data_IF_160009471290
#
_entry.id   IF_160009471290
#
_cell.length_a   1.000
_cell.length_b   1.000
_cell.length_c   1.000
_cell.angle_alpha   90.00
_cell.angle_beta   90.00
_cell.angle_gamma   90.00
#
_symmetry.space_group_name_H-M   'P 1'
#
loop_
_entity.id
_entity.type
_entity.pdbx_description
1 polymer ?
#
# COMPACT_ATOMS: atom_id res chain seq x y z
N UNK A 1 -25.64 53.16 46.09
CA UNK A 1 -23.67 53.08 45.52
C UNK A 1 -23.27 51.56 46.26
N UNK A 2 -22.81 51.48 47.01
CA UNK A 2 -22.22 50.51 47.71
C UNK A 2 -22.47 49.13 47.72
N UNK A 3 -24.07 48.64 47.50
CA UNK A 3 -24.44 47.35 47.13
C UNK A 3 -24.21 47.24 45.13
N UNK A 4 -24.53 48.40 44.67
CA UNK A 4 -23.97 48.06 42.88
C UNK A 4 -23.10 47.66 42.66
N UNK A 5 -22.11 48.34 43.14
CA UNK A 5 -20.29 47.68 43.09
C UNK A 5 -20.13 46.27 42.69
N UNK A 6 -20.96 45.79 44.65
CA UNK A 6 -20.77 44.38 44.64
C UNK A 6 -21.30 43.55 43.83
N UNK A 7 -22.47 43.92 43.26
CA UNK A 7 -23.36 43.11 42.08
C UNK A 7 -22.41 43.41 40.71
N UNK A 8 -21.78 44.22 40.44
CA UNK A 8 -21.07 44.63 39.01
C UNK A 8 -20.19 43.58 39.16
N UNK A 9 -19.17 43.53 40.37
CA UNK A 9 -17.97 42.91 40.61
C UNK A 9 -18.40 41.33 40.58
N UNK A 10 -19.66 40.75 40.76
CA UNK A 10 -19.89 39.24 41.16
C UNK A 10 -20.26 39.05 39.75
N UNK A 11 -21.22 40.00 39.01
CA UNK A 11 -21.30 39.65 37.10
C UNK A 11 -20.01 39.28 36.94
N UNK A 12 -18.95 40.47 36.84
CA UNK A 12 -18.05 40.25 36.00
C UNK A 12 -16.88 39.28 36.39
N UNK A 13 -16.94 38.30 37.96
CA UNK A 13 -16.35 37.31 38.02
C UNK A 13 -17.00 36.30 37.31
N UNK A 14 -18.53 36.13 37.66
CA UNK A 14 -19.06 34.91 37.01
C UNK A 14 -18.84 35.03 35.70
N UNK A 15 -18.41 35.70 34.81
CA UNK A 15 -18.68 36.04 33.25
C UNK A 15 -17.17 35.47 33.09
N UNK A 16 -15.82 36.21 33.86
CA UNK A 16 -14.64 35.85 33.66
C UNK A 16 -14.49 34.22 33.74
N UNK A 17 -14.67 33.66 35.08
CA UNK A 17 -15.04 31.87 35.04
C UNK A 17 -15.96 31.29 33.99
N UNK A 18 -16.61 32.26 33.58
CA UNK A 18 -17.32 31.16 32.45
C UNK A 18 -16.91 31.01 31.25
N UNK A 19 -16.00 32.53 30.55
CA UNK A 19 -15.33 32.11 29.58
C UNK A 19 -13.85 31.29 29.89
N UNK A 20 -13.61 31.36 30.92
CA UNK A 20 -12.38 30.26 30.71
C UNK A 20 -12.79 28.91 31.08
N UNK A 21 -14.07 28.30 31.72
CA UNK A 21 -14.87 27.04 31.75
C UNK A 21 -14.93 26.78 30.12
N UNK A 22 -15.41 27.68 29.16
CA UNK A 22 -15.81 27.55 27.52
C UNK A 22 -14.74 27.19 26.64
N UNK A 23 -13.40 28.48 27.26
CA UNK A 23 -12.50 28.00 26.67
C UNK A 23 -11.35 27.16 27.13
N UNK A 24 -11.87 26.20 27.73
CA UNK A 24 -11.07 25.00 28.31
C UNK A 24 -12.36 23.94 27.57
N UNK A 25 -13.63 23.94 27.64
CA UNK A 25 -13.81 22.93 27.20
C UNK A 25 -13.63 22.95 25.47
N UNK A 26 -13.76 24.37 25.02
CA UNK A 26 -13.26 24.45 23.47
C UNK A 26 -11.99 24.00 23.15
N UNK A 27 -10.84 23.83 24.09
CA UNK A 27 -9.69 23.49 23.94
C UNK A 27 -9.66 21.97 24.38
N UNK A 28 -10.39 21.28 25.23
CA UNK A 28 -10.78 20.06 25.36
C UNK A 28 -11.09 19.75 24.03
N UNK A 29 -11.88 19.74 23.86
CA UNK A 29 -13.01 19.31 22.10
C UNK A 29 -11.59 18.99 21.02
N UNK A 30 -11.04 20.39 20.80
CA UNK A 30 -10.17 20.97 19.61
C UNK A 30 -8.77 19.25 20.44
N UNK A 31 -8.28 19.45 21.21
CA UNK A 31 -7.60 18.29 21.64
C UNK A 31 -7.79 16.64 21.52
N UNK A 32 -9.22 16.73 21.66
CA UNK A 32 -9.92 15.27 21.26
C UNK A 32 -9.83 15.33 20.06
N UNK A 33 -10.17 16.00 19.09
CA UNK A 33 -10.44 15.99 17.76
C UNK A 33 -9.12 15.95 17.09
N UNK A 34 -7.69 16.53 17.27
CA UNK A 34 -6.32 16.32 17.14
C UNK A 34 -5.79 14.89 17.31
N UNK A 35 -6.37 14.29 18.83
CA UNK A 35 -6.05 13.13 18.98
C UNK A 35 -6.40 12.29 18.22
N UNK A 36 -7.66 12.12 18.42
CA UNK A 36 -8.33 10.86 17.31
C UNK A 36 -7.63 11.27 16.08
N UNK A 37 -7.27 12.27 15.31
CA UNK A 37 -6.85 12.37 13.73
C UNK A 37 -5.12 11.79 13.73
N UNK A 38 -4.76 12.75 15.02
CA UNK A 38 -3.52 11.72 15.23
C UNK A 38 -3.51 10.63 15.26
N UNK A 39 -3.98 10.04 15.79
CA UNK A 39 -3.94 8.39 16.05
C UNK A 39 -4.40 7.60 14.59
N UNK A 40 -5.38 8.09 14.12
CA UNK A 40 -6.17 7.45 12.75
C UNK A 40 -4.44 7.49 11.81
N UNK A 41 -4.14 8.66 11.54
CA UNK A 41 -3.09 8.89 10.43
C UNK A 41 -1.99 8.01 11.07
N UNK A 42 -1.13 7.89 12.35
CA UNK A 42 -0.07 6.99 12.59
C UNK A 42 -0.82 5.22 12.36
N UNK A 43 -1.89 5.19 12.68
CA UNK A 43 -2.14 3.79 12.71
C UNK A 43 -2.25 3.42 11.20
N UNK A 44 -2.69 4.37 9.89
CA UNK A 44 -2.93 4.26 8.51
C UNK A 44 -1.30 4.14 8.06
N UNK A 45 -0.47 5.16 8.88
CA UNK A 45 1.37 5.12 8.41
C UNK A 45 1.49 3.91 8.78
N UNK A 46 1.51 3.32 9.92
CA UNK A 46 2.10 2.15 10.52
C UNK A 46 1.84 0.89 9.26
N UNK A 47 0.42 0.25 9.21
CA UNK A 47 -0.11 -0.65 8.34
C UNK A 47 0.59 -0.14 6.84
N UNK A 48 0.42 0.92 6.40
CA UNK A 48 0.92 1.10 4.72
C UNK A 48 2.28 0.73 4.85
N UNK A 49 3.53 0.94 5.41
CA UNK A 49 4.85 0.95 5.69
C UNK A 49 5.02 -0.83 5.74
N UNK A 50 4.45 -1.65 6.45
CA UNK A 50 4.18 -3.19 6.99
C UNK A 50 4.09 -3.28 5.63
N UNK A 51 2.86 -3.65 5.25
CA UNK A 51 2.23 -3.92 3.73
C UNK A 51 3.28 -3.72 2.76
N UNK A 52 3.96 -1.96 2.57
CA UNK A 52 4.83 -2.22 1.57
C UNK A 52 5.97 -3.12 1.65
N UNK A 53 6.51 -3.15 2.61
CA UNK A 53 7.46 -3.88 3.12
C UNK A 53 7.09 -5.08 2.30
N UNK A 54 6.60 -5.87 2.95
CA UNK A 54 5.77 -7.55 2.75
C UNK A 54 5.79 -7.34 1.30
N UNK A 55 5.02 -6.40 0.41
CA UNK A 55 4.70 -6.40 -1.27
C UNK A 55 5.70 -6.69 -1.63
N UNK A 56 7.45 -5.53 -1.41
CA UNK A 56 8.19 -5.71 -1.70
C UNK A 56 8.76 -6.90 -1.88
N UNK A 57 9.25 -7.25 -0.13
CA UNK A 57 9.78 -8.87 -0.09
C UNK A 57 9.27 -9.96 -1.27
N UNK A 58 7.88 -10.12 -1.12
CA UNK A 58 7.02 -11.18 -1.95
C UNK A 58 7.55 -10.65 -3.58
N UNK A 59 7.45 -9.59 -3.66
CA UNK A 59 7.51 -9.67 -5.32
C UNK A 59 9.18 -9.88 -5.88
N UNK A 60 9.93 -9.48 -4.28
CA UNK A 60 11.40 -10.00 -4.63
C UNK A 60 11.62 -11.76 -4.75
N UNK A 61 11.03 -12.16 -3.56
CA UNK A 61 11.28 -13.69 -3.71
C UNK A 61 10.68 -14.40 -5.12
N UNK A 62 9.56 -13.78 -5.39
CA UNK A 62 9.13 -14.50 -6.73
C UNK A 62 9.95 -14.25 -7.65
N UNK A 63 10.39 -12.92 -8.20
CA UNK A 63 11.49 -12.16 -8.66
C UNK A 63 13.32 -13.54 -8.78
N UNK A 64 13.41 -13.46 -7.60
CA UNK A 64 14.46 -14.33 -7.31
C UNK A 64 14.41 -16.16 -7.88
N UNK A 65 13.24 -16.25 -7.65
CA UNK A 65 12.68 -17.83 -7.85
C UNK A 65 12.45 -18.58 -9.36
N UNK A 66 12.16 -17.37 -10.11
CA UNK A 66 11.84 -16.69 -11.43
C UNK A 66 13.45 -17.30 -12.18
N UNK A 67 14.30 -16.09 -11.81
CA UNK A 67 15.93 -16.26 -11.96
C UNK A 67 16.35 -17.69 -12.02
N UNK A 68 16.04 -18.01 -10.63
CA UNK A 68 16.62 -19.49 -10.13
C UNK A 68 16.23 -20.46 -11.14
N UNK A 69 15.34 -20.43 -11.86
CA UNK A 69 14.68 -21.57 -12.46
C UNK A 69 14.79 -21.08 -13.85
N UNK A 70 15.17 -20.07 -14.90
CA UNK A 70 15.79 -19.36 -15.43
C UNK A 70 17.18 -20.31 -15.78
N UNK A 71 18.12 -19.52 -14.48
CA UNK A 71 19.50 -20.38 -14.72
C UNK A 71 19.62 -21.65 -14.81
N UNK A 72 18.46 -22.36 -13.70
CA UNK A 72 18.60 -23.96 -13.85
C UNK A 72 17.91 -24.02 -15.46
N UNK A 73 17.64 -23.80 -16.15
CA UNK A 73 16.49 -24.31 -17.61
C UNK A 73 17.86 -24.19 -18.66
N UNK A 74 18.81 -22.85 -18.53
CA UNK A 74 19.61 -22.62 -19.28
C UNK A 74 20.68 -23.53 -19.21
N UNK A 75 20.92 -23.83 -17.97
CA UNK A 75 22.57 -24.53 -17.85
C UNK A 75 21.74 -26.44 -18.31
N UNK A 76 20.49 -26.65 -17.81
CA UNK A 76 20.45 -28.08 -18.26
C UNK A 76 20.29 -27.98 -20.09
N UNK A 77 19.59 -26.83 -20.82
CA UNK A 77 19.31 -27.02 -22.25
C UNK A 77 21.34 -26.34 -23.31
N UNK A 78 21.31 -25.69 -22.79
CA UNK A 78 22.50 -24.96 -22.90
C UNK A 78 24.05 -25.49 -23.10
N UNK A 79 24.49 -25.86 -21.44
CA UNK A 79 25.64 -26.81 -21.01
C UNK A 79 25.31 -28.21 -21.00
N UNK A 80 26.26 -28.68 -21.52
CA UNK A 80 26.48 -29.78 -21.70
C UNK A 80 27.29 -30.86 -20.25
N UNK A 81 26.60 -30.01 -19.40
CA UNK A 81 26.90 -30.40 -17.94
C UNK A 81 26.24 -29.39 -16.81
N UNK A 82 25.54 -29.68 -15.88
CA UNK A 82 25.80 -30.41 -14.79
C UNK A 82 24.51 -31.17 -14.27
N UNK A 83 24.76 -32.22 -13.52
CA UNK A 83 24.08 -32.97 -12.39
C UNK A 83 23.49 -31.91 -11.71
N UNK A 84 22.33 -30.95 -12.10
CA UNK A 84 21.39 -30.27 -10.90
C UNK A 84 20.29 -31.12 -10.75
N UNK A 85 20.51 -30.91 -9.77
CA UNK A 85 19.62 -31.69 -8.37
C UNK A 85 18.00 -31.61 -8.74
N UNK A 86 17.56 -32.35 -9.46
CA UNK A 86 16.35 -32.53 -10.09
C UNK A 86 14.89 -31.76 -8.56
N UNK A 87 15.59 -32.38 -7.77
CA UNK A 87 14.70 -31.98 -6.46
C UNK A 87 14.64 -30.78 -5.93
N UNK A 88 15.98 -29.73 -6.46
CA UNK A 88 16.09 -28.69 -6.28
C UNK A 88 15.51 -27.41 -7.06
N UNK A 89 15.17 -27.61 -8.39
CA UNK A 89 14.11 -27.80 -9.64
C UNK A 89 12.99 -27.99 -9.10
N UNK A 90 12.25 -28.83 -8.75
CA UNK A 90 11.03 -29.39 -7.93
C UNK A 90 10.72 -28.41 -6.77
N UNK A 91 11.89 -28.51 -5.85
CA UNK A 91 11.19 -27.59 -4.84
C UNK A 91 10.97 -26.18 -5.35
N UNK A 92 12.06 -25.09 -5.91
CA UNK A 92 12.18 -24.11 -6.43
C UNK A 92 10.41 -23.96 -7.44
N UNK A 93 10.16 -24.87 -7.66
CA UNK A 93 8.89 -24.88 -8.86
C UNK A 93 7.98 -25.00 -7.68
N UNK A 94 7.68 -25.90 -7.11
CA UNK A 94 6.92 -25.71 -5.55
C UNK A 94 6.65 -24.77 -5.57
N UNK A 95 7.58 -23.78 -4.48
CA UNK A 95 7.70 -22.35 -3.87
C UNK A 95 7.35 -21.86 -4.50
N UNK A 96 7.84 -21.10 -5.77
CA UNK A 96 6.99 -20.70 -6.68
C UNK A 96 5.50 -20.47 -7.21
N UNK A 97 5.24 -21.65 -7.16
CA UNK A 97 3.65 -22.08 -7.40
C UNK A 97 3.34 -21.56 -6.53
N UNK A 98 3.25 -21.80 -4.65
CA UNK A 98 2.60 -21.25 -3.45
C UNK A 98 2.41 -20.00 -3.40
N UNK A 99 3.60 -19.22 -3.83
CA UNK A 99 4.15 -17.40 -3.91
C UNK A 99 2.91 -17.09 -5.01
N UNK A 100 3.00 -17.66 -6.26
CA UNK A 100 1.89 -17.10 -7.07
C UNK A 100 0.46 -17.29 -7.07
N UNK A 101 0.27 -18.47 -6.49
CA UNK A 101 -1.45 -18.28 -5.96
C UNK A 101 -1.62 -17.70 -4.53
N UNK A 102 -0.70 -17.27 -3.79
CA UNK A 102 -0.91 -16.64 -2.67
C UNK A 102 -1.68 -15.18 -2.76
N UNK A 103 -3.25 -15.36 -1.96
CA UNK A 103 -4.20 -14.31 -2.23
C UNK A 103 -3.79 -13.10 -0.89
N UNK A 104 -2.84 -13.63 0.04
CA UNK A 104 -2.70 -13.02 1.78
C UNK A 104 -2.35 -11.94 1.31
N UNK A 105 -0.91 -11.34 0.48
CA UNK A 105 -0.33 -10.35 0.20
C UNK A 105 -1.20 -9.23 -0.80
N UNK A 106 -2.16 -9.67 -1.66
CA UNK A 106 -3.02 -9.06 -2.27
C UNK A 106 -3.98 -8.45 -1.36
N UNK A 107 -4.70 -9.48 -0.40
CA UNK A 107 -5.98 -8.59 0.64
C UNK A 107 -5.17 -7.41 1.39
N UNK A 108 -3.84 -8.22 1.99
CA UNK A 108 -3.32 -6.87 3.10
C UNK A 108 -2.86 -5.64 2.21
N UNK A 109 -2.57 -5.76 1.20
CA UNK A 109 -2.80 -4.20 -0.80
C UNK A 109 -4.13 -3.45 -0.18
N UNK A 110 -5.08 -4.21 -0.59
CA UNK A 110 -6.58 -3.67 -1.14
C UNK A 110 -6.60 -3.24 0.54
N UNK A 111 -6.64 -3.84 1.45
CA UNK A 111 -7.25 -3.06 3.11
C UNK A 111 -5.82 -1.79 3.29
N UNK A 112 -4.47 -1.95 2.92
CA UNK A 112 -3.87 -0.58 3.43
C UNK A 112 -3.97 0.24 2.17
N UNK A 113 -3.59 -0.16 0.83
CA UNK A 113 -4.22 0.86 -0.22
C UNK A 113 -5.40 1.35 -0.53
N UNK A 114 -6.35 0.40 -0.67
CA UNK A 114 -7.61 0.75 -1.26
C UNK A 114 -7.87 -0.47 -2.61
N UNK A 115 -8.62 -0.31 -3.53
CA UNK A 115 -9.09 -0.64 -4.78
C UNK A 115 -8.14 0.57 -5.58
N UNK A 116 -6.88 0.97 -5.76
CA UNK A 116 -6.03 1.97 -6.83
C UNK A 116 -5.02 1.42 -7.23
N UNK A 117 -4.85 2.40 -8.13
CA UNK A 117 -3.14 2.28 -8.84
C UNK A 117 -2.26 1.43 -8.21
N UNK A 118 -1.99 1.62 -7.30
CA UNK A 118 -0.93 0.92 -6.43
C UNK A 118 -1.47 -0.97 -6.55
N UNK A 119 -2.65 -1.47 -6.05
CA UNK A 119 -3.21 -2.52 -6.26
C UNK A 119 -3.31 -3.18 -8.02
N UNK A 120 -3.46 -2.07 -8.98
CA UNK A 120 -3.52 -2.20 -10.29
C UNK A 120 -1.73 -2.83 -11.11
N UNK A 121 -1.02 -1.54 -10.49
CA UNK A 121 0.19 -2.12 -10.72
C UNK A 121 0.60 -3.13 -10.03
N UNK A 122 0.64 -3.29 -9.07
CA UNK A 122 0.71 -5.47 -8.22
C UNK A 122 0.03 -6.47 -9.15
N UNK A 123 -0.69 -6.12 -9.32
CA UNK A 123 -1.45 -6.60 -9.72
C UNK A 123 -1.09 -7.45 -10.94
N UNK A 124 -0.75 -6.23 -12.35
CA UNK A 124 -0.47 -6.27 -13.50
C UNK A 124 1.24 -7.21 -12.90
N UNK A 125 2.03 -6.62 -12.08
CA UNK A 125 3.69 -6.81 -12.10
C UNK A 125 3.06 -9.09 -11.73
N UNK A 126 2.24 -9.28 -11.02
CA UNK A 126 1.70 -10.66 -10.34
C UNK A 126 1.47 -11.37 -12.12
N UNK A 127 0.84 -10.68 -12.57
CA UNK A 127 0.33 -11.38 -13.74
C UNK A 127 1.84 -11.76 -14.68
N UNK A 128 2.55 -10.54 -14.79
CA UNK A 128 3.77 -10.78 -15.76
C UNK A 128 4.58 -11.86 -14.74
N UNK A 129 5.04 -11.99 -13.51
CA UNK A 129 5.46 -13.04 -13.13
C UNK A 129 4.98 -14.47 -13.48
N UNK A 130 3.30 -14.31 -13.38
CA UNK A 130 3.03 -15.66 -14.04
C UNK A 130 2.82 -16.00 -15.29
N UNK A 131 3.07 -15.26 -16.62
CA UNK A 131 3.34 -15.32 -17.48
C UNK A 131 4.79 -15.64 -17.73
N UNK A 132 5.78 -15.19 -17.53
CA UNK A 132 7.30 -16.09 -17.10
C UNK A 132 6.90 -17.00 -16.73
N UNK A 133 6.23 -17.39 -15.19
CA UNK A 133 6.32 -19.02 -14.60
C UNK A 133 5.64 -19.84 -16.00
N UNK A 134 4.44 -19.30 -16.53
CA UNK A 134 4.39 -20.09 -17.15
C UNK A 134 5.50 -21.01 -18.41
N UNK A 135 6.04 -19.71 -19.19
CA UNK A 135 6.67 -19.78 -20.28
C UNK A 135 8.01 -20.72 -19.47
N UNK A 136 8.31 -20.72 -18.40
CA UNK A 136 9.66 -21.66 -18.30
C UNK A 136 9.28 -22.93 -17.78
N UNK A 137 7.89 -23.59 -17.42
CA UNK A 137 7.43 -24.60 -17.23
C UNK A 137 7.27 -25.11 -18.49
N UNK A 138 6.83 -24.47 -19.76
CA UNK A 138 6.22 -25.00 -21.36
C UNK A 138 7.60 -25.19 -21.74
N UNK A 139 8.33 -24.53 -21.27
CA UNK A 139 10.23 -24.75 -22.04
C UNK A 139 10.46 -25.58 -22.53
N UNK A 140 10.89 -25.95 -23.59
CA UNK A 140 11.57 -27.40 -24.16
C UNK A 140 12.85 -27.13 -24.37
N UNK A 141 13.76 -28.13 -25.00
CA UNK A 141 15.19 -28.14 -25.26
C UNK A 141 15.12 -27.33 -26.54
N UNK A 142 14.15 -27.66 -27.59
CA UNK A 142 14.10 -27.00 -28.87
C UNK A 142 13.71 -25.72 -28.95
N UNK A 143 12.89 -25.36 -27.81
CA UNK A 143 12.23 -24.06 -27.53
C UNK A 143 12.86 -23.05 -27.18
N UNK A 144 14.18 -23.48 -26.71
CA UNK A 144 14.66 -22.58 -25.35
C UNK A 144 15.84 -21.40 -25.59
N UNK A 145 16.15 -21.75 -27.53
CA UNK A 145 17.06 -20.49 -28.36
C UNK A 145 15.89 -19.46 -28.35
N UNK A 146 14.75 -19.64 -28.15
CA UNK A 146 13.83 -18.28 -28.66
C UNK A 146 13.24 -18.17 -27.43
N UNK A 147 12.73 -19.00 -26.53
CA UNK A 147 11.53 -18.88 -24.97
C UNK A 147 13.19 -18.00 -23.76
N UNK A 148 14.44 -18.42 -23.79
CA UNK A 148 15.35 -18.31 -22.85
C UNK A 148 15.83 -16.22 -22.62
N UNK A 149 16.13 -16.04 -24.43
CA UNK A 149 16.15 -14.29 -24.42
C UNK A 149 14.67 -13.90 -24.20
N UNK A 150 13.85 -14.03 -25.00
CA UNK A 150 12.59 -13.65 -24.48
C UNK A 150 12.70 -13.91 -23.32
N UNK A 151 12.21 -15.13 -22.27
CA UNK A 151 12.34 -14.07 -20.54
C UNK A 151 13.22 -13.10 -20.46
N UNK A 152 14.35 -13.14 -20.84
CA UNK A 152 15.27 -11.88 -20.21
C UNK A 152 15.18 -11.09 -20.51
N UNK A 153 14.40 -9.93 -21.81
CA UNK A 153 13.78 -9.27 -22.39
C UNK A 153 12.75 -8.83 -21.26
N UNK A 154 11.82 -9.74 -21.06
CA UNK A 154 10.80 -9.40 -20.56
C UNK A 154 10.90 -9.15 -19.21
N UNK A 155 12.00 -9.50 -18.15
CA UNK A 155 12.47 -9.54 -17.37
C UNK A 155 12.93 -7.77 -17.19
N UNK A 156 13.77 -7.47 -18.40
CA UNK A 156 14.30 -5.61 -18.35
C UNK A 156 13.37 -4.82 -19.03
N UNK A 157 12.65 -5.12 -19.49
CA UNK A 157 11.49 -4.28 -20.30
C UNK A 157 9.95 -4.07 -19.69
N UNK A 158 9.68 -4.78 -19.32
CA UNK A 158 8.31 -5.23 -18.01
C UNK A 158 8.48 -5.24 -16.73
N UNK A 159 9.29 -6.30 -16.00
CA UNK A 159 9.00 -6.84 -14.72
C UNK A 159 9.96 -5.57 -14.25
N UNK A 160 10.83 -5.33 -14.29
CA UNK A 160 11.92 -4.31 -13.60
C UNK A 160 11.07 -2.66 -13.18
N UNK A 161 10.86 -2.18 -14.82
CA UNK A 161 10.55 -0.98 -14.53
C UNK A 161 8.86 -0.90 -14.05
N UNK A 162 8.51 -2.31 -13.75
CA UNK A 162 6.96 -2.63 -12.75
C UNK A 162 7.24 -2.27 -11.72
N UNK A 163 8.48 -3.07 -11.22
CA UNK A 163 8.94 -3.20 -9.71
C UNK A 163 9.39 -1.85 -8.66
N UNK A 164 9.67 -1.15 -9.85
CA UNK A 164 10.13 0.21 -9.69
C UNK A 164 9.16 0.98 -9.70
N UNK A 165 8.25 0.85 -10.63
CA UNK A 165 6.94 1.89 -10.31
C UNK A 165 6.10 1.47 -8.91
N UNK A 166 5.92 0.10 -9.12
CA UNK A 166 5.28 -0.04 -7.92
C UNK A 166 6.03 0.22 -6.43
N UNK A 167 7.01 0.08 -6.36
CA UNK A 167 8.14 0.19 -5.14
C UNK A 167 7.35 1.89 -4.98
N UNK A 168 7.98 3.15 -6.01
CA UNK A 168 8.20 4.21 -6.01
C UNK A 168 6.19 4.61 -5.59
N UNK A 169 5.42 3.85 -6.28
CA UNK A 169 4.13 4.18 -5.56
C UNK A 169 3.59 4.22 -4.40
N UNK A 170 4.26 2.86 -3.71
CA UNK A 170 3.74 2.48 -2.61
C UNK A 170 4.81 3.51 -1.57
N UNK A 171 5.94 3.78 -1.55
CA UNK A 171 6.83 4.83 -1.16
C UNK A 171 5.74 6.12 -1.25
N UNK A 172 4.95 6.59 -1.77
CA UNK A 172 4.25 7.64 -2.00
C UNK A 172 3.28 7.76 -1.30
N UNK A 173 2.74 6.99 -1.50
CA UNK A 173 1.32 6.57 -1.37
C UNK A 173 1.40 6.27 0.82
N UNK A 174 2.48 5.83 1.16
CA UNK A 174 2.87 5.42 2.63
C UNK A 174 3.26 6.88 3.54
N UNK A 175 3.68 7.87 2.53
CA UNK A 175 4.14 9.19 3.21
C UNK A 175 2.78 9.70 3.67
N UNK A 176 2.36 11.01 5.04
CA UNK A 176 2.04 11.47 5.42
C UNK A 176 1.17 12.37 4.44
N UNK A 177 1.35 12.97 3.63
CA UNK A 177 0.83 13.80 2.16
C UNK A 177 0.40 13.13 1.15
N UNK A 178 0.70 11.63 0.82
CA UNK A 178 -0.45 10.55 0.51
C UNK A 178 -1.44 9.89 1.10
N UNK A 179 -1.27 9.91 2.47
CA UNK A 179 -2.37 9.38 3.35
C UNK A 179 -4.02 10.93 3.08
N UNK A 180 -2.85 12.03 3.42
CA UNK A 180 -3.92 13.14 3.50
C UNK A 180 -4.67 13.34 2.37
N UNK A 181 -3.56 12.93 1.11
CA UNK A 181 -4.32 13.58 -0.20
C UNK A 181 -5.33 12.19 -0.27
N UNK A 182 -5.14 10.89 -0.06
CA UNK A 182 -6.28 10.13 -0.34
C UNK A 182 -7.39 10.05 0.74
N UNK A 183 -7.28 10.67 1.74
CA UNK A 183 -8.45 11.35 2.87
C UNK A 183 -9.14 12.37 1.73
N UNK A 184 -8.60 13.28 1.62
CA UNK A 184 -9.15 14.54 0.85
C UNK A 184 -10.18 13.65 -0.30
N UNK A 185 -9.57 13.33 -1.27
CA UNK A 185 -9.81 12.64 -3.02
C UNK A 185 -11.24 12.17 -2.22
N UNK A 186 -10.93 11.04 -1.08
CA UNK A 186 -12.74 10.04 -0.90
C UNK A 186 -13.46 10.59 0.16
N UNK A 187 -12.93 11.55 0.96
CA UNK A 187 -14.20 12.51 2.15
C UNK A 187 -14.63 13.67 1.31
N UNK A 188 -14.35 14.41 0.93
CA UNK A 188 -14.49 15.62 -0.07
C UNK A 188 -16.08 15.56 -0.56
N UNK A 189 -15.99 14.40 -1.46
CA UNK A 189 -17.10 15.09 -2.37
C UNK A 189 -18.32 14.55 -1.46
N UNK A 190 -18.32 13.32 -0.52
CA UNK A 190 -19.81 13.10 0.27
C UNK A 190 -19.46 14.44 1.56
N UNK A 191 -18.38 15.32 1.96
CA UNK A 191 -18.74 15.88 2.45
C UNK A 191 -19.50 17.34 2.08
N UNK A 192 -19.03 17.66 0.81
CA UNK A 192 -19.53 18.67 -0.20
C UNK A 192 -21.45 18.28 -0.31
N UNK A 193 -21.36 16.91 -0.86
CA UNK A 193 -22.75 16.55 -0.74
C UNK A 193 -23.53 16.66 0.48
N UNK A 194 -22.91 16.41 1.99
CA UNK A 194 -23.67 16.97 3.06
C UNK A 194 -24.00 18.09 3.47
N UNK A 195 -22.59 18.89 3.33
CA UNK A 195 -22.64 20.48 3.63
C UNK A 195 -23.86 21.19 2.39
N UNK A 196 -23.50 20.81 1.23
CA UNK A 196 -25.10 21.43 0.44
C UNK A 196 -26.27 20.99 0.55
N UNK A 197 -26.54 19.89 1.31
CA UNK A 197 -28.01 19.12 1.74
C UNK A 197 -28.09 20.27 2.60
N UNK A 198 -27.65 20.50 4.01
CA UNK A 198 -27.48 21.14 5.04
C UNK A 198 -27.64 22.63 4.91
N UNK A 199 -27.17 23.22 4.12
CA UNK A 199 -27.34 24.41 3.64
C UNK A 199 -28.51 24.44 2.55
N UNK A 200 -29.31 23.91 2.18
CA UNK A 200 -30.46 23.73 1.46
C UNK A 200 -31.64 24.09 1.99
N UNK A 201 -31.22 23.38 3.69
CA UNK A 201 -32.46 22.93 4.38
C UNK A 201 -32.37 24.24 5.01
N UNK A 202 -31.81 25.42 4.83
CA UNK A 202 -31.87 26.54 5.47
C UNK A 202 -32.73 27.85 4.91
N UNK A 203 -33.88 27.12 4.11
CA UNK A 203 -35.03 28.21 3.35
C UNK A 203 -36.09 28.23 4.75
#
# INVERSE_FOLDING_TARGET
>A
YKNYIIIIIIGWIFQVNMDQLLSGLIGALIATVLSVAYLYFSNKFKIRIEVLLEVVGFCDDIYHHLENLHYFKNAEYTKNNTELPVEDYRKLSRELTVFLTSTKVHAKMAIAYGERDELALFLELSNRFRSVASILRQATRSGWVIEGPQIHQMFEKEIDPLRHTLQRALIKGARPKGIMLNLYRYHMPTFYKVTSKLAKHKI
#
